data_IF_790888824295
#
_entry.id   IF_790888824295
#
_cell.length_a   1.000
_cell.length_b   1.000
_cell.length_c   1.000
_cell.angle_alpha   90.00
_cell.angle_beta   90.00
_cell.angle_gamma   90.00
#
_symmetry.space_group_name_H-M   'P 1'
#
loop_
_entity.id
_entity.type
_entity.pdbx_description
1 polymer ?
#
# COMPACT_ATOMS: atom_id res chain seq x y z
N UNK A 1 -23.46 -17.13 0.24
CA UNK A 1 -23.60 -16.20 -0.36
C UNK A 1 -22.21 -15.79 -0.64
N UNK A 2 -21.99 -14.70 -1.61
CA UNK A 2 -20.71 -14.18 -1.99
C UNK A 2 -19.93 -13.17 -1.25
N UNK A 3 -18.73 -13.66 -1.50
CA UNK A 3 -17.82 -12.77 -0.47
C UNK A 3 -17.85 -11.11 -0.99
N UNK A 4 -17.75 -10.78 0.28
CA UNK A 4 -17.86 -9.49 -0.20
C UNK A 4 -15.94 -9.01 -0.34
N UNK A 5 -16.25 -7.65 -1.55
CA UNK A 5 -14.43 -7.47 -1.83
C UNK A 5 -13.80 -7.01 -1.07
N UNK A 6 -14.62 -6.28 0.26
CA UNK A 6 -14.27 -5.42 1.12
C UNK A 6 -13.88 -6.02 2.42
N UNK A 7 -13.21 -5.62 3.38
CA UNK A 7 -13.46 -6.23 4.69
C UNK A 7 -14.10 -5.29 5.94
N UNK A 8 -14.77 -5.40 6.98
CA UNK A 8 -14.82 -4.44 7.87
C UNK A 8 -14.42 -4.58 9.32
N UNK A 9 -13.89 -4.14 10.07
CA UNK A 9 -13.61 -3.48 11.10
C UNK A 9 -14.83 -3.39 12.10
N UNK A 10 -15.13 -4.04 12.76
CA UNK A 10 -16.22 -3.35 13.99
C UNK A 10 -15.38 -2.79 14.95
N UNK A 11 -15.62 -1.36 15.59
CA UNK A 11 -14.98 -0.76 16.21
C UNK A 11 -15.44 -1.60 18.16
N UNK A 12 -14.75 -1.62 18.89
CA UNK A 12 -15.20 -1.95 19.79
C UNK A 12 -15.59 -0.54 21.37
N UNK A 13 -16.72 -0.95 21.62
CA UNK A 13 -17.45 0.22 22.20
C UNK A 13 -18.09 1.65 21.73
N UNK A 14 -18.18 1.26 20.10
CA UNK A 14 -18.61 2.92 19.67
C UNK A 14 -19.23 2.43 18.54
N UNK A 15 -20.49 2.58 18.22
CA UNK A 15 -20.86 2.07 17.17
C UNK A 15 -20.24 2.78 15.36
N UNK A 16 -19.49 2.02 15.39
CA UNK A 16 -18.67 2.53 14.15
C UNK A 16 -18.38 1.16 13.56
N UNK A 17 -18.13 1.17 12.05
CA UNK A 17 -18.00 0.38 11.21
C UNK A 17 -16.66 1.06 10.13
N UNK A 18 -15.50 0.29 9.99
CA UNK A 18 -14.42 0.92 8.96
C UNK A 18 -14.54 0.38 8.28
N UNK A 19 -14.86 0.28 6.48
CA UNK A 19 -14.74 -0.62 5.92
C UNK A 19 -13.04 -0.80 4.94
N UNK A 20 -12.38 -1.75 4.75
CA UNK A 20 -11.46 -1.68 4.23
C UNK A 20 -11.32 -2.30 2.96
N UNK A 21 -10.66 -1.57 1.65
CA UNK A 21 -10.67 -1.68 0.32
C UNK A 21 -9.29 -1.67 -0.18
N UNK A 22 -8.84 -2.71 -0.77
CA UNK A 22 -7.74 -2.86 -0.88
C UNK A 22 -7.41 -2.92 -3.02
N UNK A 23 -8.53 -1.97 -3.57
CA UNK A 23 -8.27 -1.70 -4.83
C UNK A 23 -9.88 -1.09 -5.25
N UNK A 24 -9.34 -0.62 -6.26
CA UNK A 24 -10.61 0.31 -7.02
C UNK A 24 -11.78 -0.60 -6.82
N UNK A 25 -12.24 -1.28 -7.49
CA UNK A 25 -13.16 -2.23 -7.78
C UNK A 25 -14.02 -2.64 -6.34
N UNK A 26 -13.40 -3.27 -5.16
CA UNK A 26 -13.75 -2.97 -3.99
C UNK A 26 -14.66 -1.66 -3.56
N UNK A 27 -13.95 -0.76 -3.89
CA UNK A 27 -14.21 0.59 -3.28
C UNK A 27 -15.48 0.93 -4.10
N UNK A 28 -15.55 0.62 -5.01
CA UNK A 28 -16.84 0.64 -5.77
C UNK A 28 -18.16 -0.01 -5.62
N UNK A 29 -17.36 -1.42 -5.45
CA UNK A 29 -19.02 -2.30 -4.63
C UNK A 29 -19.50 -1.98 -3.30
N UNK A 30 -18.27 -1.18 -2.44
CA UNK A 30 -18.44 -0.81 -1.37
C UNK A 30 -19.65 0.46 -1.16
N UNK A 31 -19.17 1.30 -2.28
CA UNK A 31 -20.04 2.42 -2.32
C UNK A 31 -21.81 1.94 -2.73
N UNK A 32 -21.27 1.57 -3.89
CA UNK A 32 -22.91 1.21 -4.31
C UNK A 32 -23.72 0.26 -2.87
N UNK A 33 -22.99 -0.87 -2.22
CA UNK A 33 -23.44 -1.78 -1.10
C UNK A 33 -24.24 -1.16 -0.27
N UNK A 34 -23.09 0.18 0.11
CA UNK A 34 -24.05 1.56 1.05
C UNK A 34 -24.97 2.46 0.49
N UNK A 35 -25.12 2.29 -0.52
CA UNK A 35 -26.67 3.46 -1.38
C UNK A 35 -25.83 4.97 -1.21
N UNK A 36 -24.15 5.18 -1.51
CA UNK A 36 -23.54 6.01 -1.39
C UNK A 36 -24.10 7.26 -2.64
N UNK A 37 -24.70 8.04 -2.54
CA UNK A 37 -25.21 8.83 -3.88
C UNK A 37 -24.07 9.76 -4.43
N UNK A 38 -23.13 10.42 -3.59
CA UNK A 38 -22.14 11.13 -4.25
C UNK A 38 -21.37 10.93 -4.98
N UNK A 39 -20.64 11.29 -5.90
CA UNK A 39 -19.08 10.52 -7.06
C UNK A 39 -18.37 10.52 -6.10
N UNK A 40 -17.50 9.90 -5.79
CA UNK A 40 -16.58 9.79 -4.87
C UNK A 40 -14.93 9.27 -5.55
N UNK A 41 -13.75 9.76 -5.54
CA UNK A 41 -12.77 9.51 -5.97
C UNK A 41 -12.36 8.34 -5.54
N UNK A 42 -11.45 7.38 -6.26
CA UNK A 42 -11.01 6.16 -6.04
C UNK A 42 -9.84 6.22 -4.55
N UNK A 43 -8.61 7.10 -5.43
CA UNK A 43 -7.79 7.94 -4.59
C UNK A 43 -7.47 9.16 -5.08
N UNK A 44 -7.49 10.08 -4.67
CA UNK A 44 -7.21 11.84 -4.91
C UNK A 44 -5.88 12.17 -4.92
N UNK A 45 -5.42 12.84 -5.79
CA UNK A 45 -3.62 13.30 -6.38
C UNK A 45 -2.33 12.39 -6.60
N UNK A 46 -3.37 10.88 -6.92
CA UNK A 46 -1.80 10.31 -6.22
C UNK A 46 -2.03 9.82 -5.49
N UNK A 47 -2.53 9.24 -4.52
CA UNK A 47 -2.54 9.41 -3.30
C UNK A 47 -2.18 7.61 -2.97
N UNK A 48 -1.29 7.09 -1.72
CA UNK A 48 -1.23 5.79 -1.80
C UNK A 48 -2.27 5.35 -0.95
N UNK A 49 -2.81 5.91 -0.24
CA UNK A 49 -3.89 5.40 1.37
C UNK A 49 -4.68 6.50 0.94
N UNK A 50 -6.18 6.27 1.62
CA UNK A 50 -7.07 7.69 2.01
C UNK A 50 -8.13 7.07 3.05
N UNK A 51 -8.40 7.88 4.00
CA UNK A 51 -9.84 7.97 4.86
C UNK A 51 -10.52 8.35 4.44
N UNK A 52 -11.76 7.92 3.71
CA UNK A 52 -13.40 8.78 3.42
C UNK A 52 -14.02 8.84 4.39
N UNK A 53 -14.68 9.97 4.86
CA UNK A 53 -16.16 9.65 5.42
C UNK A 53 -17.16 10.17 4.74
N UNK A 54 -17.91 9.62 4.42
CA UNK A 54 -19.25 9.85 3.44
C UNK A 54 -20.60 9.47 3.88
N UNK A 55 -21.70 10.29 3.90
CA UNK A 55 -23.06 9.87 4.06
C UNK A 55 -23.53 9.02 3.06
N UNK A 56 -24.38 8.15 3.60
CA UNK A 56 -25.34 7.18 2.81
C UNK A 56 -26.41 7.93 2.79
N UNK A 57 -27.25 7.02 1.71
CA UNK A 57 -28.77 7.75 1.32
C UNK A 57 -29.84 7.59 2.32
N UNK A 58 -29.40 6.41 3.91
CA UNK A 58 -30.05 6.31 5.02
C UNK A 58 -29.96 7.15 6.04
N UNK A 59 -28.92 8.41 5.85
CA UNK A 59 -28.14 9.28 6.57
C UNK A 59 -27.49 8.96 7.61
N UNK A 60 -26.77 7.25 7.32
CA UNK A 60 -25.74 7.20 8.06
C UNK A 60 -24.50 7.37 7.75
N UNK A 61 -23.21 7.44 8.24
CA UNK A 61 -22.13 7.92 7.79
C UNK A 61 -21.24 6.48 7.65
N UNK A 62 -20.73 6.79 6.43
CA UNK A 62 -19.47 5.90 5.70
C UNK A 62 -17.88 6.13 5.91
N UNK A 63 -17.79 5.51 7.05
CA UNK A 63 -15.86 5.17 7.23
C UNK A 63 -15.02 4.63 6.83
N UNK A 64 -14.50 4.64 5.36
CA UNK A 64 -13.83 3.79 4.49
C UNK A 64 -12.02 4.31 4.94
N UNK A 65 -11.54 3.36 4.79
CA UNK A 65 -10.01 3.33 4.15
C UNK A 65 -9.89 2.72 2.80
N UNK A 66 -9.29 3.07 2.02
CA UNK A 66 -8.79 2.85 0.51
C UNK A 66 -6.97 2.55 1.00
N UNK A 67 -6.57 1.22 0.58
CA UNK A 67 -4.95 1.22 0.15
C UNK A 67 -4.98 0.63 -1.08
N UNK A 68 -3.89 1.63 -1.83
CA UNK A 68 -3.56 0.96 -3.01
C UNK A 68 -2.52 0.03 -2.86
N UNK A 69 -2.44 -1.26 -2.90
CA UNK A 69 -1.05 -2.08 -2.46
C UNK A 69 -0.15 -1.99 -3.73
N UNK A 70 -0.65 -1.78 -5.03
CA UNK A 70 0.16 -0.97 -6.06
C UNK A 70 1.36 -0.13 -5.88
N UNK A 71 0.75 0.91 -5.32
CA UNK A 71 1.38 1.99 -5.13
C UNK A 71 2.38 1.94 -3.57
N UNK A 72 1.83 1.95 -2.79
CA UNK A 72 2.34 1.68 -1.60
C UNK A 72 4.10 1.25 -1.19
N UNK A 73 5.06 1.83 -0.81
CA UNK A 73 6.20 1.82 -0.77
C UNK A 73 6.49 1.52 0.76
N UNK A 74 5.96 1.70 1.94
CA UNK A 74 6.39 1.32 2.89
C UNK A 74 4.88 1.07 3.48
N UNK A 75 4.35 -0.21 3.69
CA UNK A 75 2.92 -0.68 4.30
C UNK A 75 2.94 -0.44 5.42
N UNK A 76 3.35 -0.68 6.38
CA UNK A 76 3.91 -0.20 7.95
C UNK A 76 3.45 1.48 8.46
N UNK A 77 4.46 2.08 7.41
CA UNK A 77 4.09 3.02 7.73
C UNK A 77 2.89 3.91 7.82
N UNK A 78 2.58 3.27 6.57
CA UNK A 78 1.07 4.05 5.67
C UNK A 78 -0.23 3.56 6.55
N UNK A 79 0.14 2.33 7.11
CA UNK A 79 -1.34 1.77 8.12
C UNK A 79 -1.33 2.73 9.26
N UNK A 80 -0.08 2.68 9.88
CA UNK A 80 0.07 3.70 10.92
C UNK A 80 -0.57 4.83 11.04
N UNK A 81 0.07 5.81 9.38
CA UNK A 81 -0.58 6.86 9.34
C UNK A 81 -2.07 7.16 9.13
N UNK A 82 -2.50 6.03 8.82
CA UNK A 82 -3.84 5.64 8.51
C UNK A 82 -4.90 5.60 9.32
N UNK A 83 -4.47 4.73 10.48
CA UNK A 83 -5.15 4.68 11.68
C UNK A 83 -5.25 5.50 12.49
N UNK A 84 -4.68 6.69 12.55
CA UNK A 84 -4.74 7.58 13.15
C UNK A 84 -5.58 8.75 12.88
N UNK A 85 -5.91 8.79 11.20
CA UNK A 85 -6.62 9.51 10.85
C UNK A 85 -7.96 8.70 10.40
N UNK A 86 -8.54 7.04 10.66
CA UNK A 86 -9.70 6.74 11.36
C UNK A 86 -10.45 6.72 12.31
N UNK A 87 -9.21 6.82 13.53
CA UNK A 87 -9.39 7.28 15.09
C UNK A 87 -9.81 8.91 15.20
N UNK A 88 -9.42 9.93 14.46
CA UNK A 88 -9.95 10.84 14.13
C UNK A 88 -11.58 11.04 13.58
N UNK A 89 -11.51 10.43 12.09
CA UNK A 89 -12.94 10.30 11.51
C UNK A 89 -14.21 9.59 12.79
N UNK A 90 -13.38 9.13 13.68
CA UNK A 90 -14.41 7.92 14.71
C UNK A 90 -15.12 9.09 15.76
N UNK A 91 -14.07 9.79 15.93
CA UNK A 91 -14.16 10.79 17.21
C UNK A 91 -15.04 12.24 16.87
N UNK A 92 -14.47 12.47 15.36
CA UNK A 92 -15.36 13.15 14.70
C UNK A 92 -17.27 12.54 14.63
N UNK A 93 -17.15 11.82 13.80
CA UNK A 93 -18.48 10.51 14.17
C UNK A 93 -19.23 10.76 14.75
N UNK A 94 -18.51 10.45 16.49
CA UNK A 94 -19.23 10.35 17.72
C UNK A 94 -19.32 11.77 18.23
N UNK A 95 -19.26 12.96 17.75
CA UNK A 95 -19.17 14.13 18.34
C UNK A 95 -18.44 14.59 19.61
N UNK A 96 -17.23 13.93 19.16
CA UNK A 96 -16.14 13.87 20.78
C UNK A 96 -15.59 14.86 20.29
N UNK A 97 -15.49 16.08 20.46
CA UNK A 97 -14.26 16.73 20.54
C UNK A 97 -13.00 16.79 21.22
N UNK A 98 -13.31 16.30 22.46
CA UNK A 98 -11.86 16.49 23.61
C UNK A 98 -11.92 14.76 23.94
N UNK A 99 -11.59 13.92 23.17
CA UNK A 99 -11.17 12.37 23.85
C UNK A 99 -9.47 12.21 23.89
N UNK A 100 -9.78 11.30 25.87
CA UNK A 100 -8.90 11.26 25.89
C UNK A 100 -7.50 10.71 25.62
N UNK A 101 -6.67 11.11 25.81
CA UNK A 101 -4.93 10.79 24.72
C UNK A 101 -5.13 9.48 25.21
N UNK A 102 -5.31 8.58 26.15
CA UNK A 102 -5.50 7.22 26.13
C UNK A 102 -6.52 6.06 25.28
N UNK A 103 -7.57 6.94 25.29
CA UNK A 103 -8.88 6.52 24.56
C UNK A 103 -8.05 6.52 23.45
N UNK A 104 -7.37 7.93 22.64
CA UNK A 104 -6.87 7.53 21.29
C UNK A 104 -5.40 7.02 21.14
N UNK A 105 -4.70 6.40 21.87
CA UNK A 105 -3.49 5.96 21.62
C UNK A 105 -3.90 4.20 21.68
N UNK A 106 -5.24 3.64 22.48
CA UNK A 106 -5.45 2.22 22.06
C UNK A 106 -6.21 2.01 21.32
N UNK A 107 -7.22 3.15 20.94
CA UNK A 107 -8.03 2.73 19.31
C UNK A 107 -7.23 2.73 18.25
N UNK A 108 -5.95 3.69 18.37
CA UNK A 108 -5.16 3.52 16.94
C UNK A 108 -4.65 2.23 17.24
N UNK A 109 -3.89 1.52 18.26
CA UNK A 109 -3.34 0.11 18.57
C UNK A 109 -4.28 -0.78 17.91
N UNK A 110 -5.76 -0.12 18.45
CA UNK A 110 -6.58 -1.47 17.93
C UNK A 110 -6.85 -1.80 16.62
N UNK A 111 -7.21 -0.32 15.97
CA UNK A 111 -7.36 -0.23 14.29
C UNK A 111 -5.89 -0.50 13.56
N UNK A 112 -4.86 -0.16 14.15
CA UNK A 112 -3.84 -0.67 13.30
C UNK A 112 -3.51 -2.78 13.46
N UNK A 113 -3.43 -3.23 14.52
CA UNK A 113 -3.55 -4.27 14.46
C UNK A 113 -4.68 -5.71 13.60
N UNK A 114 -5.97 -4.91 13.81
CA UNK A 114 -7.05 -4.95 12.54
C UNK A 114 -6.77 -4.80 11.43
N UNK A 115 -6.38 -4.07 11.17
CA UNK A 115 -5.45 -3.54 9.46
C UNK A 115 -4.48 -5.24 9.38
N UNK A 116 -3.90 -5.13 10.23
CA UNK A 116 -2.55 -5.62 10.14
C UNK A 116 -3.46 -7.28 10.03
N UNK A 117 -3.76 -7.47 10.64
CA UNK A 117 -4.69 -8.91 10.56
C UNK A 117 -5.36 -9.19 9.31
N UNK A 118 -5.88 -8.19 8.53
CA UNK A 118 -6.68 -8.23 7.36
C UNK A 118 -5.66 -8.35 6.41
N UNK A 119 -4.19 -7.69 6.66
CA UNK A 119 -3.36 -7.51 5.56
C UNK A 119 -2.62 -9.28 5.48
N UNK A 120 -2.40 -9.36 6.61
CA UNK A 120 -1.65 -10.98 6.85
C UNK A 120 -2.70 -12.23 6.66
N UNK A 121 -3.63 -11.92 5.97
CA UNK A 121 -4.40 -13.10 5.59
C UNK A 121 -3.76 -13.61 4.31
N UNK A 122 -3.47 -14.78 4.15
CA UNK A 122 -2.55 -15.76 3.20
C UNK A 122 -2.98 -15.67 1.98
N UNK A 123 -4.07 -15.26 1.33
CA UNK A 123 -3.98 -14.71 0.33
C UNK A 123 -3.79 -12.90 0.03
N UNK A 124 -3.96 -12.45 0.44
CA UNK A 124 -3.58 -10.77 0.64
C UNK A 124 -2.05 -10.96 0.42
N UNK A 125 -1.62 -11.58 1.98
CA UNK A 125 -0.17 -11.27 1.71
C UNK A 125 0.93 -12.20 0.50
N UNK A 126 0.15 -12.91 0.15
CA UNK A 126 0.22 -13.40 -1.18
C UNK A 126 0.53 -12.53 -2.37
N UNK A 127 -0.96 -11.99 -2.72
CA UNK A 127 -0.81 -11.08 -3.83
C UNK A 127 0.18 -9.80 -3.35
N UNK A 128 0.00 -9.15 -2.13
CA UNK A 128 1.44 -8.38 -2.17
C UNK A 128 2.74 -8.52 -2.22
N UNK A 129 3.11 -9.44 -2.31
CA UNK A 129 4.77 -10.39 -2.46
C UNK A 129 4.60 -10.00 -3.81
N UNK A 130 3.62 -10.89 -4.69
CA UNK A 130 3.75 -10.39 -6.28
C UNK A 130 3.90 -9.91 -6.82
N UNK A 131 3.49 -8.55 -6.04
CA UNK A 131 3.32 -6.96 -6.54
C UNK A 131 4.90 -6.41 -6.10
N UNK A 132 5.51 -6.76 -4.75
CA UNK A 132 6.81 -6.12 -4.71
C UNK A 132 7.86 -7.32 -5.74
N UNK A 133 7.60 -8.35 -5.93
CA UNK A 133 8.64 -8.94 -6.94
C UNK A 133 8.44 -8.74 -8.38
N UNK A 134 7.23 -7.94 -8.73
CA UNK A 134 7.06 -7.49 -10.05
C UNK A 134 7.80 -6.04 -10.04
N UNK A 135 7.47 -5.11 -8.93
CA UNK A 135 8.11 -3.95 -8.88
C UNK A 135 9.52 -3.81 -8.81
N UNK A 136 10.10 -4.82 -8.17
CA UNK A 136 11.81 -5.17 -8.12
C UNK A 136 12.02 -5.58 -9.53
N UNK A 137 11.88 -6.46 -10.11
CA UNK A 137 12.12 -6.55 -11.58
C UNK A 137 12.07 -5.90 -12.36
N UNK A 138 11.18 -4.89 -11.92
CA UNK A 138 11.01 -3.26 -13.31
C UNK A 138 12.16 -3.00 -12.84
N UNK A 139 12.34 -2.24 -11.61
CA UNK A 139 13.47 -1.52 -11.23
C UNK A 139 15.18 -2.76 -11.87
N UNK A 140 15.14 -3.83 -11.25
CA UNK A 140 16.08 -4.23 -11.94
C UNK A 140 16.27 -4.18 -13.59
N UNK A 141 15.50 -4.39 -14.46
CA UNK A 141 15.49 -3.95 -15.77
C UNK A 141 15.79 -2.59 -16.00
N UNK A 142 14.91 -1.68 -15.75
CA UNK A 142 15.82 -0.43 -15.62
C UNK A 142 17.16 -0.01 -15.68
N UNK A 143 17.69 -0.27 -14.61
CA UNK A 143 19.09 -0.51 -14.43
C UNK A 143 20.00 -1.19 -15.29
N UNK A 144 19.60 -2.44 -15.77
CA UNK A 144 19.96 -2.83 -16.62
C UNK A 144 20.38 -2.40 -18.02
N UNK A 145 19.22 -1.97 -18.31
CA UNK A 145 18.83 -0.56 -19.85
C UNK A 145 19.89 0.42 -19.51
N UNK A 146 19.69 1.34 -18.18
CA UNK A 146 20.48 2.22 -18.42
C UNK A 146 22.01 1.90 -18.25
N UNK A 147 22.63 0.66 -17.76
CA UNK A 147 24.06 0.40 -17.75
C UNK A 147 24.38 -0.13 -19.52
N UNK A 148 23.60 -0.72 -19.52
CA UNK A 148 23.63 -1.01 -21.88
C UNK A 148 23.99 0.27 -22.17
N UNK A 149 22.75 1.20 -22.26
CA UNK A 149 23.36 2.78 -22.93
C UNK A 149 24.57 3.40 -22.53
N UNK A 150 24.46 3.17 -21.56
CA UNK A 150 26.29 4.03 -20.46
C UNK A 150 27.44 2.99 -21.64
N UNK A 151 27.22 2.30 -21.76
CA UNK A 151 27.97 1.12 -22.02
C UNK A 151 28.44 1.28 -23.79
N UNK A 152 27.44 1.66 -24.39
CA UNK A 152 26.96 1.69 -25.60
C UNK A 152 27.49 3.02 -26.19
N UNK A 153 27.93 4.25 -25.54
CA UNK A 153 28.07 5.02 -26.21
C UNK A 153 29.62 5.79 -26.28
N UNK A 154 30.43 4.48 -25.91
CA UNK A 154 31.83 4.64 -26.12
C UNK A 154 32.19 4.56 -27.85
N UNK A 155 31.71 5.44 -29.06
CA UNK A 155 31.70 5.39 -30.36
C UNK A 155 33.49 4.47 -31.01
N UNK A 156 32.80 4.33 -31.90
CA UNK A 156 34.02 3.72 -32.94
C UNK A 156 35.17 4.77 -33.28
N UNK A 157 36.59 5.04 -32.21
CA UNK A 157 37.93 5.35 -32.72
C UNK A 157 38.38 4.22 -32.43
N UNK A 158 38.67 3.61 -34.25
CA UNK A 158 39.49 2.99 -34.11
C UNK A 158 41.12 3.22 -33.57
N UNK A 159 41.52 2.85 -32.56
CA UNK A 159 42.78 2.35 -32.26
C UNK A 159 43.26 1.21 -32.07
N UNK A 160 43.96 0.45 -33.04
CA UNK A 160 44.60 -0.67 -32.70
C UNK A 160 45.63 -0.68 -31.90
N UNK A 161 45.56 -1.95 -31.03
CA UNK A 161 46.53 -2.61 -30.57
C UNK A 161 46.47 -3.16 -29.15
N UNK A 162 46.51 -4.30 -29.25
CA UNK A 162 47.03 -5.22 -27.79
C UNK A 162 46.38 -5.38 -26.49
N UNK A 163 45.85 -6.81 -26.29
CA UNK A 163 45.94 -7.40 -25.01
C UNK A 163 44.49 -7.27 -24.09
N UNK A 164 43.99 -8.52 -24.09
CA UNK A 164 43.05 -9.01 -23.23
C UNK A 164 42.93 -8.65 -21.64
N UNK A 165 41.80 -8.18 -21.66
CA UNK A 165 41.23 -8.29 -19.78
C UNK A 165 40.02 -9.13 -19.88
N UNK A 166 40.08 -10.22 -18.72
CA UNK A 166 39.65 -11.22 -18.43
C UNK A 166 37.69 -10.62 -17.85
N UNK A 167 36.70 -11.87 -18.26
CA UNK A 167 35.34 -11.43 -17.75
C UNK A 167 35.48 -11.12 -16.29
N UNK A 168 35.66 -10.78 -15.05
CA UNK A 168 35.30 -10.22 -13.89
C UNK A 168 34.60 -9.55 -13.52
N UNK A 169 33.71 -9.16 -14.43
CA UNK A 169 32.73 -7.71 -14.10
C UNK A 169 31.08 -8.47 -13.66
N UNK A 170 30.74 -9.97 -14.51
CA UNK A 170 29.51 -10.64 -13.90
C UNK A 170 29.31 -11.07 -13.03
N UNK A 171 30.43 -11.36 -11.71
CA UNK A 171 30.30 -12.18 -10.59
C UNK A 171 30.37 -11.30 -8.99
N UNK A 172 30.28 -9.87 -9.55
CA UNK A 172 30.28 -8.96 -8.01
C UNK A 172 29.27 -8.42 -8.34
N UNK A 173 28.07 -8.59 -9.04
CA UNK A 173 27.26 -7.69 -9.01
C UNK A 173 26.14 -9.05 -8.30
N UNK A 174 26.28 -10.17 -8.84
CA UNK A 174 25.46 -11.52 -7.87
C UNK A 174 25.27 -11.35 -6.78
N UNK A 175 26.98 -11.63 -6.28
CA UNK A 175 26.91 -11.65 -5.20
C UNK A 175 26.75 -10.53 -3.96
N UNK A 176 26.25 -9.27 -4.31
CA UNK A 176 25.70 -8.42 -3.34
C UNK A 176 24.44 -8.42 -3.25
N UNK A 177 23.88 -8.64 -4.32
CA UNK A 177 22.74 -8.91 -4.62
C UNK A 177 21.96 -10.17 -3.54
N UNK A 178 22.56 -11.17 -3.45
CA UNK A 178 22.96 -12.58 -2.57
C UNK A 178 22.86 -12.20 -0.55
N UNK A 179 23.50 -11.18 -0.43
CA UNK A 179 24.02 -10.84 0.80
C UNK A 179 23.11 -9.82 1.87
N UNK A 180 21.95 -8.93 1.19
CA UNK A 180 20.76 -8.22 1.56
C UNK A 180 19.38 -8.88 2.06
N UNK A 181 19.24 -10.37 0.89
CA UNK A 181 18.17 -10.90 1.49
C UNK A 181 18.43 -11.80 2.36
N UNK A 182 19.78 -12.07 3.25
CA UNK A 182 19.73 -12.85 4.52
C UNK A 182 19.59 -12.13 5.54
N UNK A 183 19.07 -10.75 5.79
CA UNK A 183 18.72 -10.65 6.97
C UNK A 183 17.58 -9.42 7.11
N UNK A 184 16.42 -10.12 6.79
CA UNK A 184 14.53 -9.81 7.22
C UNK A 184 14.37 -10.96 7.82
#
# INVERSE_FOLDING_TARGET
MKKKPYFVIKVPIFPANIYICLEEKAFRQLLKDKNVLQKIEYLEGGAMAEVHTTPTADGATLISLILDLNVIKDLDCTIVHESVHLVYRIFEYMNEETPGEETRAYLTEYIFKEIKRILDEPSIRKRYREILDQKNQAVIGALVQMAELSNGGAGSNSFSSGAGISSGAKDTVRKTITKTNSRV
#
